data_IF_413656228473
#
_entry.id   IF_413656228473
#
_cell.length_a   1.000
_cell.length_b   1.000
_cell.length_c   1.000
_cell.angle_alpha   90.00
_cell.angle_beta   90.00
_cell.angle_gamma   90.00
#
_symmetry.space_group_name_H-M   'P 1'
#
loop_
_entity.id
_entity.type
_entity.pdbx_description
1 polymer ?
#
# COMPACT_ATOMS: atom_id res chain seq x y z
N UNK A 1 4.33 17.77 16.25
CA UNK A 1 3.41 17.06 14.87
C UNK A 1 3.96 16.75 13.73
N UNK A 2 4.36 15.67 13.37
CA UNK A 2 4.89 15.67 11.60
C UNK A 2 3.74 16.43 10.60
N UNK A 3 3.80 16.49 9.70
CA UNK A 3 2.64 16.43 8.90
C UNK A 3 1.79 15.33 8.80
N UNK A 4 0.36 15.21 8.43
CA UNK A 4 -0.92 13.99 8.73
C UNK A 4 -0.95 14.32 7.25
N UNK A 5 -0.98 13.38 6.52
CA UNK A 5 -1.45 13.05 5.07
C UNK A 5 -3.52 13.14 5.44
N UNK A 6 -4.03 14.03 4.75
CA UNK A 6 -5.41 13.61 4.62
C UNK A 6 -5.88 13.47 3.04
N UNK A 7 -6.81 12.17 2.76
CA UNK A 7 -7.04 11.90 1.61
C UNK A 7 -7.38 12.65 0.69
N UNK A 8 -8.50 13.96 1.47
CA UNK A 8 -9.11 15.51 0.79
C UNK A 8 -10.62 14.62 0.16
N UNK A 9 -10.88 15.19 -0.94
CA UNK A 9 -12.30 15.20 -1.58
C UNK A 9 -12.78 14.03 -2.66
N UNK A 10 -10.86 13.57 -2.73
CA UNK A 10 -10.64 13.33 -4.17
C UNK A 10 -10.30 11.65 -3.93
N UNK A 11 -10.83 10.31 -4.38
CA UNK A 11 -10.57 8.83 -4.42
C UNK A 11 -9.16 8.84 -4.14
N UNK A 12 -8.67 8.58 -3.49
CA UNK A 12 -7.32 7.60 -3.58
C UNK A 12 -7.06 6.69 -4.06
N UNK A 13 -7.99 6.27 -5.03
CA UNK A 13 -8.47 5.09 -6.11
C UNK A 13 -7.43 3.89 -5.76
N UNK A 14 -7.74 3.26 -6.35
CA UNK A 14 -7.55 1.43 -6.41
C UNK A 14 -6.38 0.83 -7.34
N UNK A 15 -5.67 1.23 -8.06
CA UNK A 15 -4.63 0.97 -8.27
C UNK A 15 -3.48 1.95 -8.58
N UNK A 16 -2.42 0.93 -8.70
CA UNK A 16 -0.19 2.22 -8.89
C UNK A 16 -0.88 3.08 -9.74
N UNK A 17 -1.51 3.15 -10.99
CA UNK A 17 -1.83 4.06 -11.98
C UNK A 17 -2.84 4.82 -11.44
N UNK A 18 -3.66 5.18 -10.47
CA UNK A 18 -4.63 5.97 -9.86
C UNK A 18 -4.56 6.26 -8.11
N UNK A 19 -3.69 5.76 -8.07
CA UNK A 19 -2.74 6.05 -6.29
C UNK A 19 -2.81 7.35 -5.94
N UNK A 20 -2.90 7.92 -5.29
CA UNK A 20 -2.94 9.43 -4.48
C UNK A 20 -1.21 9.33 -4.15
N UNK A 21 -0.89 10.12 -4.78
CA UNK A 21 0.80 10.59 -4.17
C UNK A 21 0.95 11.55 -3.07
N UNK A 22 1.00 10.98 -2.00
CA UNK A 22 1.53 11.68 -0.92
C UNK A 22 2.38 13.00 -1.30
N UNK A 23 2.57 14.26 -1.18
CA UNK A 23 3.49 15.21 -1.60
C UNK A 23 4.40 16.01 -1.05
N UNK A 24 4.26 15.65 0.67
CA UNK A 24 4.80 16.31 1.37
C UNK A 24 6.15 15.62 1.61
N UNK A 25 7.49 16.94 2.09
CA UNK A 25 9.02 16.29 1.68
C UNK A 25 9.32 15.68 2.81
N UNK A 26 8.30 15.88 3.93
CA UNK A 26 8.82 15.73 5.57
C UNK A 26 8.01 14.29 6.12
N UNK A 27 8.49 13.40 7.43
CA UNK A 27 8.02 12.50 7.94
C UNK A 27 6.30 12.30 8.00
N UNK A 28 5.71 11.74 7.03
CA UNK A 28 4.68 11.11 7.30
C UNK A 28 4.05 10.59 8.95
N UNK A 29 3.30 11.23 9.57
CA UNK A 29 2.54 10.24 10.75
C UNK A 29 1.93 9.43 10.21
N UNK A 30 0.84 10.44 9.66
CA UNK A 30 -0.32 10.13 10.08
C UNK A 30 -1.10 9.94 8.46
N UNK A 31 -1.91 8.86 7.91
CA UNK A 31 -2.83 8.88 6.58
C UNK A 31 -4.45 8.80 7.16
N UNK A 32 -5.67 9.74 6.59
CA UNK A 32 -6.84 9.51 7.12
C UNK A 32 -7.47 9.37 5.86
N UNK A 33 -8.33 8.83 5.61
CA UNK A 33 -9.62 9.01 4.72
C UNK A 33 -10.60 7.88 4.58
N UNK A 34 -11.54 7.96 3.87
CA UNK A 34 -13.07 7.10 4.28
C UNK A 34 -12.83 6.27 2.97
N UNK A 35 -13.41 5.07 2.85
CA UNK A 35 -13.80 3.99 2.05
C UNK A 35 -15.97 4.63 1.68
N UNK A 36 -16.35 4.42 0.93
CA UNK A 36 -17.58 4.79 0.77
C UNK A 36 -18.23 3.41 -0.62
N UNK A 37 -19.13 3.12 0.25
CA UNK A 37 -20.30 2.62 -0.47
C UNK A 37 -21.23 2.83 -1.09
N UNK A 38 -21.48 3.01 -2.49
CA UNK A 38 -22.40 3.91 -3.16
C UNK A 38 -23.30 3.40 -4.02
N UNK A 39 -24.40 3.33 -4.04
CA UNK A 39 -25.41 2.60 -4.46
C UNK A 39 -25.90 3.53 -5.96
N UNK A 40 -25.54 4.58 -6.02
CA UNK A 40 -25.79 5.83 -7.13
C UNK A 40 -24.24 6.12 -8.22
N UNK A 41 -23.44 5.74 -7.66
CA UNK A 41 -21.94 5.92 -8.47
C UNK A 41 -21.38 4.65 -7.91
N UNK A 42 -20.49 4.47 -8.71
CA UNK A 42 -19.05 3.16 -8.17
C UNK A 42 -18.57 3.77 -7.24
N UNK A 43 -19.20 2.87 -6.13
CA UNK A 43 -18.41 2.79 -4.97
C UNK A 43 -16.60 2.85 -4.66
N UNK A 44 -16.45 3.59 -3.91
CA UNK A 44 -14.62 3.57 -3.34
C UNK A 44 -14.92 2.47 -2.40
N UNK A 45 -14.07 0.96 -2.87
CA UNK A 45 -13.70 0.21 -1.61
C UNK A 45 -12.42 -0.20 -1.40
N UNK A 46 -11.55 0.94 -2.15
CA UNK A 46 -9.98 0.34 -1.70
C UNK A 46 -8.96 1.91 -2.12
N UNK A 47 -8.78 2.15 -1.30
CA UNK A 47 -7.40 3.67 -1.31
C UNK A 47 -6.49 3.34 -1.51
N UNK A 48 -5.57 3.60 -2.44
CA UNK A 48 -4.02 3.53 -3.01
C UNK A 48 -3.04 4.85 -2.65
N UNK A 49 -2.25 4.80 -1.75
CA UNK A 49 -1.38 5.66 -1.54
C UNK A 49 0.03 5.30 -1.83
N UNK A 50 1.05 6.34 -2.92
CA UNK A 50 2.45 6.46 -3.36
C UNK A 50 2.98 6.80 -2.29
N UNK A 51 4.21 6.51 -1.54
CA UNK A 51 4.88 7.02 -0.38
C UNK A 51 6.32 6.63 -1.17
N UNK A 52 6.86 7.45 -0.04
CA UNK A 52 8.51 7.03 -0.28
C UNK A 52 8.69 6.23 0.92
N UNK A 53 9.34 5.21 1.57
CA UNK A 53 10.34 4.77 2.60
C UNK A 53 11.78 4.69 2.34
N UNK A 54 12.38 5.95 2.90
CA UNK A 54 13.80 5.89 3.11
C UNK A 54 14.48 5.21 4.16
N UNK A 55 14.32 4.92 5.12
CA UNK A 55 14.66 3.85 5.82
C UNK A 55 13.96 2.55 6.46
N UNK A 56 14.00 1.60 6.07
CA UNK A 56 12.86 0.21 5.29
C UNK A 56 12.93 -0.45 7.23
N UNK A 57 13.92 -0.19 8.15
CA UNK A 57 14.04 -0.85 9.35
C UNK A 57 12.79 0.03 10.19
N UNK A 58 12.58 1.30 9.29
CA UNK A 58 11.77 2.38 10.46
C UNK A 58 10.67 2.05 10.19
N UNK A 59 10.15 1.22 9.02
CA UNK A 59 8.94 0.88 8.46
C UNK A 59 7.50 0.28 9.25
N UNK A 60 6.65 0.71 9.68
CA UNK A 60 5.60 0.47 9.94
C UNK A 60 4.73 1.11 9.77
N UNK A 61 2.97 0.47 9.30
CA UNK A 61 2.01 1.17 9.60
C UNK A 61 1.09 0.05 10.14
N UNK A 62 0.24 0.81 10.71
CA UNK A 62 -1.07 0.01 11.44
C UNK A 62 -2.34 1.03 11.28
N UNK A 63 -3.69 0.43 11.62
CA UNK A 63 -5.16 0.91 11.98
C UNK A 63 -5.25 1.07 12.93
N UNK A 64 -4.09 0.55 14.20
CA UNK A 64 -4.44 -0.09 15.57
C UNK A 64 -4.27 1.46 16.37
N UNK A 65 -4.41 1.49 17.56
CA UNK A 65 -4.79 3.27 18.47
C UNK A 65 -3.68 3.82 18.13
N UNK A 66 -4.13 5.13 17.78
CA UNK A 66 -3.10 6.71 17.72
C UNK A 66 -4.26 7.40 17.73
N UNK A 67 -3.95 8.82 17.46
CA UNK A 67 -5.03 9.88 16.99
C UNK A 67 -5.45 8.99 15.88
N UNK A 68 -7.00 8.63 16.31
CA UNK A 68 -7.92 8.35 15.23
C UNK A 68 -7.67 6.83 14.31
N UNK A 69 -6.64 6.13 14.96
CA UNK A 69 -6.46 4.91 14.68
C UNK A 69 -7.31 3.80 15.53
N UNK A 70 -8.97 3.65 14.83
CA UNK A 70 -9.72 2.38 15.39
C UNK A 70 -10.95 2.45 13.98
N UNK A 71 -10.70 1.76 12.67
CA UNK A 71 -11.74 2.14 11.88
C UNK A 71 -12.71 1.18 12.37
N UNK A 72 -14.12 1.71 12.06
CA UNK A 72 -15.54 1.23 12.23
C UNK A 72 -15.45 0.02 11.24
N UNK A 73 -14.53 -0.89 10.79
CA UNK A 73 -14.56 -1.78 9.40
C UNK A 73 -13.22 -2.49 10.08
N UNK A 74 -13.76 -3.46 9.17
CA UNK A 74 -12.44 -4.92 9.25
C UNK A 74 -11.44 -4.63 8.06
N UNK A 75 -10.51 -4.00 8.07
CA UNK A 75 -9.30 -3.31 7.25
C UNK A 75 -8.39 -4.65 7.19
N UNK A 76 -8.02 -4.58 5.79
CA UNK A 76 -7.42 -5.16 5.20
C UNK A 76 -5.53 -4.21 4.94
N UNK A 77 -4.64 -4.65 4.82
CA UNK A 77 -3.46 -3.91 4.15
C UNK A 77 -2.49 -4.77 3.31
N UNK A 78 -2.03 -3.66 2.76
CA UNK A 78 -1.71 -4.42 1.32
C UNK A 78 -0.04 -3.36 1.24
N UNK A 79 1.15 -3.70 0.80
CA UNK A 79 2.08 -3.41 0.34
C UNK A 79 2.47 -3.99 -0.73
N UNK A 80 2.49 -3.17 -1.71
CA UNK A 80 3.55 -2.89 -3.15
C UNK A 80 5.05 -2.13 -3.29
N UNK A 81 5.61 -2.57 -3.82
CA UNK A 81 6.82 -1.88 -4.14
C UNK A 81 6.36 -1.77 -5.91
N UNK A 82 6.67 0.04 -6.06
CA UNK A 82 6.53 0.72 -7.36
C UNK A 82 7.72 0.56 -7.94
N UNK A 83 7.42 0.18 -9.17
CA UNK A 83 8.54 0.33 -10.19
C UNK A 83 7.90 1.65 -10.88
N UNK A 84 8.26 2.62 -11.12
CA UNK A 84 7.87 3.71 -12.00
C UNK A 84 8.76 3.57 -13.67
N UNK A 85 7.96 2.85 -14.41
CA UNK A 85 8.54 3.21 -15.79
C UNK A 85 7.99 4.37 -16.74
N UNK A 86 8.81 4.56 -17.93
CA UNK A 86 8.11 5.70 -18.82
C UNK A 86 7.05 6.05 -19.05
N UNK A 87 6.14 4.33 -19.41
CA UNK A 87 4.65 4.06 -19.55
C UNK A 87 4.04 3.41 -19.01
N UNK A 88 4.30 3.45 -17.61
CA UNK A 88 3.25 2.90 -16.50
C UNK A 88 4.05 2.99 -15.69
N UNK A 89 3.30 3.03 -14.12
CA UNK A 89 3.15 2.86 -12.67
C UNK A 89 3.30 1.03 -12.52
N UNK A 90 4.18 0.77 -12.22
CA UNK A 90 3.64 -1.06 -11.98
C UNK A 90 4.02 -1.65 -10.63
N UNK A 91 2.92 -2.16 -9.89
CA UNK A 91 2.60 -2.49 -8.40
C UNK A 91 3.21 -3.70 -8.42
N UNK A 92 4.26 -4.20 -7.59
CA UNK A 92 4.13 -5.77 -6.98
C UNK A 92 4.10 -6.39 -5.85
N UNK A 93 3.73 -7.32 -5.93
CA UNK A 93 3.28 -7.67 -4.24
C UNK A 93 4.56 -7.49 -3.08
N UNK A 94 4.85 -7.15 -1.96
CA UNK A 94 4.90 -7.13 -1.34
C UNK A 94 4.62 -8.07 0.09
N UNK A 95 3.77 -7.64 0.85
CA UNK A 95 3.16 -8.40 2.23
C UNK A 95 2.12 -7.74 2.24
N UNK A 96 0.67 -8.62 2.47
CA UNK A 96 -0.01 -8.20 3.48
C UNK A 96 -0.18 -8.59 4.55
N UNK A 97 -1.40 -7.81 5.42
CA UNK A 97 -2.35 -8.80 6.79
C UNK A 97 -3.50 -7.53 6.82
N UNK A 98 -4.37 -8.95 7.94
CA UNK A 98 -5.77 -8.07 8.18
C UNK A 98 -5.82 -8.10 9.51
N UNK A 99 -5.42 -8.93 9.94
CA UNK A 99 -5.57 -8.75 11.57
C UNK A 99 -3.70 -8.83 12.31
N UNK A 100 -3.47 -7.49 13.07
CA UNK A 100 -1.70 -7.98 13.45
C UNK A 100 -1.81 -8.19 14.76
N UNK A 101 -2.70 -8.15 15.50
CA UNK A 101 -2.90 -8.90 16.68
C UNK A 101 -4.41 -9.95 17.18
N UNK A 102 -4.23 -11.19 17.41
CA UNK A 102 -5.11 -11.75 17.99
C UNK A 102 -6.90 -11.33 18.58
N UNK A 103 -7.45 -11.34 18.26
CA UNK A 103 -8.79 -10.73 18.79
C UNK A 103 -9.02 -9.31 18.39
N UNK A 104 -8.39 -8.91 17.47
CA UNK A 104 -8.48 -7.32 17.09
C UNK A 104 -8.42 -7.30 15.59
N UNK A 105 -9.35 -6.27 14.99
CA UNK A 105 -9.64 -5.98 13.85
C UNK A 105 -8.59 -4.93 13.10
N UNK A 106 -7.67 -5.09 13.97
CA UNK A 106 -6.65 -4.00 13.06
C UNK A 106 -5.21 -4.67 12.44
N UNK A 107 -5.45 -3.89 11.11
CA UNK A 107 -4.07 -4.70 10.42
C UNK A 107 -2.87 -4.03 10.70
N UNK A 108 -2.15 -4.42 10.38
CA UNK A 108 -0.83 -3.24 10.18
C UNK A 108 0.60 -4.17 9.39
N UNK A 109 1.38 -3.67 9.39
CA UNK A 109 2.93 -4.08 8.36
C UNK A 109 4.00 -3.61 9.07
N UNK A 110 4.82 -4.16 9.18
CA UNK A 110 6.17 -4.26 9.29
C UNK A 110 7.07 -4.39 8.29
N UNK A 111 8.77 -4.37 8.39
CA UNK A 111 9.73 -4.32 8.02
C UNK A 111 9.34 -5.59 7.38
N UNK A 112 9.24 -6.58 7.53
CA UNK A 112 9.52 -7.89 7.43
C UNK A 112 8.33 -8.71 7.41
N UNK A 113 7.91 -9.72 6.75
CA UNK A 113 6.75 -10.64 6.67
C UNK A 113 7.20 -11.89 8.18
N UNK A 114 5.92 -12.66 8.45
CA UNK A 114 6.59 -13.48 9.73
C UNK A 114 6.14 -14.64 9.71
N UNK A 115 5.32 -14.97 7.91
CA UNK A 115 5.06 -16.38 7.36
C UNK A 115 5.73 -17.01 7.22
N UNK A 116 7.08 -17.03 7.17
CA UNK A 116 8.23 -17.06 6.32
C UNK A 116 8.35 -17.35 4.89
N UNK A 117 7.22 -16.58 4.08
CA UNK A 117 7.45 -16.22 3.24
C UNK A 117 8.92 -15.49 2.29
N UNK A 118 9.57 -14.88 3.43
CA UNK A 118 10.60 -13.82 2.98
C UNK A 118 10.25 -12.54 2.39
N UNK A 119 9.20 -12.55 2.78
CA UNK A 119 8.76 -11.03 2.24
C UNK A 119 9.48 -9.45 2.96
N UNK A 120 9.57 -8.63 2.49
CA UNK A 120 9.87 -7.42 2.84
C UNK A 120 10.37 -6.45 2.48
N UNK A 121 10.34 -5.09 2.83
CA UNK A 121 10.77 -4.11 2.64
C UNK A 121 12.64 -4.23 2.93
N UNK A 122 13.24 -4.56 2.06
CA UNK A 122 14.81 -4.40 1.96
C UNK A 122 15.45 -3.21 1.74
N UNK A 123 15.19 -2.50 0.66
CA UNK A 123 15.69 -1.34 0.49
C UNK A 123 14.49 0.02 0.09
N UNK A 124 15.17 1.51 0.15
CA UNK A 124 14.53 2.39 0.32
C UNK A 124 13.58 2.86 -1.45
N UNK A 125 13.11 3.23 -1.22
CA UNK A 125 12.09 3.19 -2.94
C UNK A 125 10.81 3.71 -2.67
N UNK A 126 10.00 3.67 -3.60
CA UNK A 126 8.24 3.94 -3.89
C UNK A 126 7.62 2.78 -3.51
N UNK A 127 6.84 2.80 -2.74
CA UNK A 127 5.68 1.81 -2.58
C UNK A 127 4.46 2.53 -2.49
N UNK A 128 3.37 1.56 -2.93
CA UNK A 128 1.95 2.17 -2.58
C UNK A 128 1.48 1.08 -1.42
N UNK A 129 0.84 1.79 -0.58
CA UNK A 129 0.01 1.25 1.07
C UNK A 129 -1.45 1.19 -0.29
N UNK A 130 -1.62 0.27 0.04
CA UNK A 130 -3.22 0.20 0.14
C UNK A 130 -4.04 -0.63 1.20
N UNK A 131 -5.12 -0.03 1.50
CA UNK A 131 -6.24 -0.40 2.68
C UNK A 131 -7.16 -0.18 1.98
N UNK A 132 -8.15 -1.33 2.47
CA UNK A 132 -9.65 -1.78 1.60
C UNK A 132 -10.18 -2.77 3.02
N UNK A 133 -11.59 -2.87 3.11
CA UNK A 133 -12.27 -3.62 3.81
C UNK A 133 -12.00 -5.12 3.55
N UNK A 134 -12.46 -5.75 4.72
CA UNK A 134 -12.48 -7.51 4.20
C UNK A 134 -13.00 -7.96 3.14
N UNK A 135 -12.59 -8.86 2.26
CA UNK A 135 -13.18 -9.56 1.26
C UNK A 135 -12.50 -9.09 -0.60
N UNK A 136 -12.04 -8.17 0.48
CA UNK A 136 -11.39 -7.37 -1.07
C UNK A 136 -9.85 -7.33 -1.20
N UNK A 137 -9.54 -8.44 -2.14
CA UNK A 137 -8.27 -8.92 -2.17
C UNK A 137 -7.51 -8.44 -3.36
N UNK A 138 -6.29 -8.15 -3.62
CA UNK A 138 -5.18 -7.97 -5.24
C UNK A 138 -5.16 -9.28 -5.85
N UNK A 139 -5.13 -8.63 -7.03
CA UNK A 139 -5.67 -10.01 -7.75
C UNK A 139 -4.67 -9.49 -9.00
N UNK A 140 -3.86 -10.48 -9.91
CA UNK A 140 -3.58 -10.16 -10.86
C UNK A 140 -3.75 -10.38 -11.84
N UNK A 141 -3.69 -9.84 -13.38
CA UNK A 141 -4.48 -10.09 -14.88
C UNK A 141 -5.12 -11.39 -14.93
N UNK A 142 -4.46 -12.70 -14.67
CA UNK A 142 -5.42 -13.66 -14.90
C UNK A 142 -6.25 -13.88 -13.75
N UNK A 143 -7.12 -12.98 -13.02
CA UNK A 143 -7.94 -12.52 -11.37
C UNK A 143 -7.50 -14.04 -10.36
N UNK A 144 -5.62 -14.02 -10.30
CA UNK A 144 -5.31 -15.00 -9.09
C UNK A 144 -4.97 -13.95 -7.68
N UNK A 145 -5.03 -14.34 -6.60
CA UNK A 145 -4.91 -13.40 -5.64
C UNK A 145 -3.51 -13.50 -5.25
N UNK A 146 -2.53 -11.95 -5.33
CA UNK A 146 -1.40 -11.91 -5.34
C UNK A 146 -0.85 -12.64 -4.26
N UNK A 147 -1.13 -12.41 -2.78
CA UNK A 147 -1.22 -12.47 -1.59
C UNK A 147 -1.54 -14.04 -0.95
N UNK A 148 -0.47 -14.69 -0.23
CA UNK A 148 -0.60 -15.74 0.87
C UNK A 148 -1.45 -15.76 1.54
N UNK A 149 -2.81 -16.07 1.34
CA UNK A 149 -4.42 -16.10 2.15
C UNK A 149 -3.77 -16.39 3.94
N UNK A 150 -2.39 -16.68 4.18
CA UNK A 150 -1.58 -16.91 5.78
C UNK A 150 -2.49 -15.56 6.42
N UNK A 151 -2.31 -13.95 5.48
CA UNK A 151 -2.66 -12.70 5.92
C UNK A 151 -3.62 -12.68 6.13
N UNK A 152 -4.51 -13.27 6.15
CA UNK A 152 -5.84 -13.87 7.12
C UNK A 152 -5.73 -14.28 8.77
N UNK A 153 -4.90 -15.14 8.58
CA UNK A 153 -4.41 -15.24 10.02
C UNK A 153 -4.35 -14.31 10.59
N UNK A 154 -5.08 -14.35 12.09
CA UNK A 154 -4.30 -13.61 12.96
C UNK A 154 -3.13 -13.55 13.95
N UNK A 155 -2.10 -12.03 13.34
CA UNK A 155 -0.87 -11.69 13.88
C UNK A 155 0.10 -12.38 12.57
N UNK A 156 -0.45 -12.91 11.37
CA UNK A 156 0.25 -12.96 10.54
C UNK A 156 0.12 -12.07 9.46
N UNK A 157 1.70 -11.36 9.37
CA UNK A 157 2.05 -10.28 8.20
C UNK A 157 2.81 -11.70 6.93
N UNK A 158 2.00 -11.39 5.44
CA UNK A 158 2.43 -12.61 4.68
C UNK A 158 2.63 -12.08 3.45
N UNK A 159 3.61 -12.51 2.94
CA UNK A 159 3.89 -12.21 1.76
C UNK A 159 3.47 -12.79 0.36
N UNK A 160 4.09 -12.70 -0.74
CA UNK A 160 2.92 -13.23 -2.21
C UNK A 160 3.22 -14.74 -1.51
N UNK A 161 1.78 -14.95 -2.53
CA UNK A 161 1.96 -16.60 -3.12
C UNK A 161 2.83 -17.03 -3.65
N UNK A 162 3.05 -18.06 -3.65
CA UNK A 162 4.05 -18.73 -4.21
C UNK A 162 3.87 -18.89 -5.57
N UNK A 163 4.77 -18.24 -6.57
CA UNK A 163 5.13 -17.82 -7.47
C UNK A 163 4.56 -16.70 -8.12
N UNK A 164 4.27 -15.93 -7.43
CA UNK A 164 3.45 -14.52 -7.52
C UNK A 164 4.77 -13.71 -7.09
N UNK A 165 6.04 -13.96 -6.85
CA UNK A 165 6.73 -12.22 -6.11
C UNK A 165 7.13 -11.41 -7.47
N UNK A 166 6.75 -11.54 -8.59
CA UNK A 166 7.09 -10.57 -9.79
C UNK A 166 5.57 -10.47 -10.72
N UNK A 167 4.30 -10.72 -9.85
CA UNK A 167 3.22 -10.46 -10.33
C UNK A 167 2.93 -9.06 -10.14
N UNK A 168 2.05 -8.43 -11.03
CA UNK A 168 1.34 -7.20 -11.05
C UNK A 168 0.07 -6.70 -10.52
N UNK A 169 -0.48 -6.20 -9.65
CA UNK A 169 -1.64 -5.46 -8.65
C UNK A 169 -2.20 -5.44 -10.42
N UNK A 170 -3.58 -6.19 -11.37
CA UNK A 170 -4.25 -5.52 -11.64
C UNK A 170 -5.65 -5.20 -11.67
N UNK A 171 -6.29 -5.53 -10.07
CA UNK A 171 -7.45 -5.42 -9.47
C UNK A 171 -7.63 -5.71 -8.15
N UNK A 172 -9.20 -5.81 -8.27
CA UNK A 172 -9.38 -6.53 -7.02
C UNK A 172 -10.76 -7.28 -6.89
N UNK A 173 -10.61 -8.80 -5.98
CA UNK A 173 -11.42 -9.64 -6.16
C UNK A 173 -13.06 -9.38 -6.07
N UNK A 174 -13.28 -8.55 -5.13
CA UNK A 174 -14.45 -7.55 -4.78
C UNK A 174 -14.57 -6.59 -4.15
N UNK A 175 -15.93 -5.97 -3.93
CA UNK A 175 -16.00 -4.92 -2.91
C UNK A 175 -15.90 -5.63 -1.30
N UNK A 176 -15.10 -4.37 -0.63
CA UNK A 176 -14.72 -4.78 0.80
C UNK A 176 -15.82 -3.53 1.68
N UNK A 177 -15.86 -4.27 3.24
CA UNK A 177 -16.60 -3.29 4.04
C UNK A 177 -15.82 -1.81 3.81
N UNK A 178 -16.64 -0.93 3.96
CA UNK A 178 -16.36 0.46 4.07
C UNK A 178 -16.28 1.52 5.69
N UNK A 179 -15.47 2.62 5.35
CA UNK A 179 -15.63 3.17 6.75
C UNK A 179 -14.19 4.42 7.00
N UNK A 180 -14.42 5.21 7.73
CA UNK A 180 -13.22 5.68 8.19
C UNK A 180 -12.15 5.37 8.79
N UNK A 181 -10.98 5.57 8.04
CA UNK A 181 -9.99 5.48 8.76
C UNK A 181 -8.65 6.14 8.82
N UNK A 182 -7.89 5.60 9.88
CA UNK A 182 -6.67 6.49 10.04
C UNK A 182 -5.35 5.30 9.97
N UNK A 183 -4.43 5.74 9.01
CA UNK A 183 -3.41 4.74 9.13
C UNK A 183 -1.72 5.87 9.74
N UNK A 184 -1.95 4.83 11.43
CA UNK A 184 -0.48 5.53 12.03
C UNK A 184 0.74 4.81 11.05
N UNK A 185 1.84 5.54 10.58
CA UNK A 185 2.92 5.58 9.60
C UNK A 185 4.27 5.76 9.96
N UNK A 186 5.13 4.94 10.08
CA UNK A 186 6.70 5.32 10.60
C UNK A 186 7.44 4.89 9.20
N UNK A 187 8.75 5.68 9.27
CA UNK A 187 9.79 5.14 8.23
C UNK A 187 9.12 5.59 6.87
N UNK A 188 8.31 6.67 6.59
CA UNK A 188 7.65 7.45 5.41
C UNK A 188 7.56 8.72 5.38
N UNK A 189 7.95 8.98 3.80
CA UNK A 189 8.06 10.32 3.43
C UNK A 189 7.18 10.16 2.10
N UNK A 190 6.46 11.78 1.80
CA UNK A 190 5.77 11.65 0.67
C UNK A 190 7.00 11.38 -0.60
N UNK A 191 6.37 11.41 -1.94
CA UNK A 191 7.23 11.76 -2.87
C UNK A 191 7.90 13.24 -3.32
N UNK A 192 8.94 13.09 -3.87
CA UNK A 192 9.01 14.93 -4.21
C UNK A 192 8.03 15.11 -5.32
N UNK A 193 7.79 16.31 -5.71
CA UNK A 193 6.96 16.75 -6.44
C UNK A 193 7.12 15.87 -8.10
N UNK A 194 5.87 15.67 -8.88
CA UNK A 194 5.61 15.23 -9.75
C UNK A 194 6.59 14.89 -10.90
N UNK A 195 7.69 16.13 -11.39
CA UNK A 195 8.66 15.78 -12.02
C UNK A 195 9.86 15.59 -12.05
N UNK A 196 10.00 14.99 -10.47
CA UNK A 196 10.95 14.12 -9.96
C UNK A 196 10.82 12.75 -10.37
N UNK A 197 9.17 12.24 -10.28
CA UNK A 197 9.02 10.53 -10.78
C UNK A 197 9.28 10.52 -12.63
N UNK A 198 9.05 11.72 -13.49
CA UNK A 198 9.46 12.12 -14.44
C UNK A 198 11.09 12.16 -14.84
N UNK A 199 11.78 12.30 -13.75
CA UNK A 199 13.36 12.47 -14.33
C UNK A 199 13.43 11.40 -13.81
N UNK A 200 12.96 10.15 -12.52
CA UNK A 200 13.90 9.19 -12.50
C UNK A 200 13.55 8.16 -13.68
N UNK A 201 12.81 7.95 -14.25
CA UNK A 201 12.08 7.51 -15.74
C UNK A 201 13.16 7.70 -16.55
N UNK A 202 13.57 8.97 -16.76
CA UNK A 202 14.88 9.63 -17.86
C UNK A 202 15.68 9.44 -17.14
N UNK A 203 16.34 8.66 -15.84
CA UNK A 203 17.65 8.59 -15.22
C UNK A 203 18.10 7.20 -15.41
N UNK A 204 17.13 6.78 -15.42
CA UNK A 204 17.08 5.39 -15.47
C UNK A 204 17.83 4.80 -17.11
N UNK A 205 17.11 5.20 -18.11
CA UNK A 205 17.22 5.14 -19.48
C UNK A 205 18.57 6.13 -19.48
N UNK A 206 19.25 6.65 -19.03
CA UNK A 206 20.95 7.54 -19.25
C UNK A 206 21.56 6.36 -18.90
N UNK A 207 21.70 5.79 -17.89
CA UNK A 207 22.31 4.74 -16.95
C UNK A 207 22.67 3.72 -17.46
N UNK A 208 21.54 3.42 -18.82
CA UNK A 208 21.89 2.38 -19.42
C UNK A 208 22.51 2.10 -20.78
N UNK A 209 22.68 3.37 -20.63
CA UNK A 209 23.69 3.48 -22.38
C UNK A 209 25.40 3.65 -21.83
N UNK A 210 25.65 3.36 -21.16
CA UNK A 210 27.38 3.30 -20.16
C UNK A 210 27.53 1.90 -19.67
N UNK A 211 27.68 1.20 -20.86
CA UNK A 211 28.33 -0.04 -21.02
C UNK A 211 28.31 -0.32 -22.80
N UNK A 212 30.10 0.22 -23.00
CA UNK A 212 30.60 -0.45 -24.21
C UNK A 212 30.76 -1.98 -24.12
#
# INVERSE_FOLDING_TARGET
AGPDWDEGPTDAGSTASTAQVITVTSAVNTITGKLTASALVQGDFQDCFLINIETPSQFSITTGPGIGGNPAFNPMLFLFRVDASPTATLARGVMANNDIIFGSTVAGLRQLTNDGSGGGVFGPGVYMIAICGFGSQPINANGQNIFNQAFLEAGAIAGTAAGLQDTLLAGWSADGDVGNYVLNVQGVTGLPAPGALALLALGGLASRRRTR
#
